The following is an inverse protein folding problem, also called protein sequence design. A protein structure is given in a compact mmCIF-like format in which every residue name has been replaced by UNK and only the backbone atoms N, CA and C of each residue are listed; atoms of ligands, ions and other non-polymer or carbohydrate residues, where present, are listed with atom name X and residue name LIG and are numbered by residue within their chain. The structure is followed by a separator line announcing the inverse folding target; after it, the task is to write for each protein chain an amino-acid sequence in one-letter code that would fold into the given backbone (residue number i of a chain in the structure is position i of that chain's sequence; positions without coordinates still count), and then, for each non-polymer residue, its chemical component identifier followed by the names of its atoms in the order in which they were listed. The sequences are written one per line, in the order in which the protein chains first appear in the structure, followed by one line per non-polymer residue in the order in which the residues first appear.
data_IF_149710863406
#
_entry.id   IF_149710863406
#
_cell.length_a   1.000
_cell.length_b   1.000
_cell.length_c   1.000
_cell.angle_alpha   90.00
_cell.angle_beta   90.00
_cell.angle_gamma   90.00
#
_symmetry.space_group_name_H-M   'P 1'
#
loop_
_entity.id
_entity.type
_entity.pdbx_description
1 polymer ?
#
# COMPACT_ATOMS: atom_id res chain seq x y z
N UNK A 1 -26.01 12.88 -5.73
CA UNK A 1 -24.12 13.32 -5.74
C UNK A 1 -23.96 12.73 -4.32
N UNK A 2 -22.67 12.17 -4.35
CA UNK A 2 -22.10 11.41 -3.24
C UNK A 2 -20.67 11.65 -3.68
N UNK A 3 -20.25 12.65 -3.67
CA UNK A 3 -18.52 12.72 -3.98
C UNK A 3 -17.67 13.09 -3.22
N UNK A 4 -17.99 12.78 -1.30
CA UNK A 4 -16.94 13.57 -0.62
C UNK A 4 -16.42 11.98 0.29
N UNK A 5 -17.10 11.08 0.61
CA UNK A 5 -16.82 10.19 1.06
C UNK A 5 -15.47 8.84 0.37
N UNK A 6 -15.68 8.96 -1.39
CA UNK A 6 -14.96 8.32 -2.49
C UNK A 6 -13.28 9.07 -1.67
N UNK A 7 -13.31 10.72 -1.96
CA UNK A 7 -12.09 11.77 -2.24
C UNK A 7 -11.88 11.38 -1.12
N UNK A 8 -12.05 11.36 0.46
CA UNK A 8 -12.01 11.31 1.62
C UNK A 8 -11.09 9.50 2.00
N UNK A 9 -11.70 8.75 1.32
CA UNK A 9 -11.03 7.53 0.90
C UNK A 9 -9.78 7.05 0.58
N UNK A 10 -9.89 7.87 -0.34
CA UNK A 10 -8.55 8.05 -1.58
C UNK A 10 -7.21 8.77 -0.96
N UNK A 11 -7.53 10.29 -0.29
CA UNK A 11 -6.86 10.97 0.40
C UNK A 11 -6.58 10.38 1.69
N UNK A 12 -7.33 9.45 2.16
CA UNK A 12 -6.45 9.12 3.56
C UNK A 12 -5.82 7.61 3.65
N UNK A 13 -5.63 7.26 2.01
CA UNK A 13 -5.51 5.88 2.08
C UNK A 13 -5.99 5.03 2.52
N UNK A 14 -7.35 5.06 2.44
CA UNK A 14 -8.51 3.57 2.83
C UNK A 14 -9.01 3.01 1.86
N UNK A 15 -8.77 1.73 1.72
CA UNK A 15 -7.96 0.77 0.63
C UNK A 15 -9.54 -0.10 0.70
N UNK A 16 -10.52 -0.24 -0.34
CA UNK A 16 -11.92 -0.87 -0.56
C UNK A 16 -11.43 -2.74 -1.18
N UNK A 17 -11.88 -3.37 -0.07
CA UNK A 17 -11.47 -4.56 -0.39
C UNK A 17 -11.99 -4.99 -1.76
N UNK A 18 -11.08 -5.75 -2.44
CA UNK A 18 -11.81 -6.38 -4.09
C UNK A 18 -11.18 -5.45 -4.86
N UNK A 19 -10.95 -4.12 -4.25
CA UNK A 19 -10.82 -2.90 -5.67
C UNK A 19 -9.30 -2.77 -5.47
N UNK A 20 -8.60 -2.37 -4.19
CA UNK A 20 -7.68 -2.26 -3.72
C UNK A 20 -6.94 -3.56 -3.45
N UNK A 21 -7.32 -4.45 -3.19
CA UNK A 21 -6.70 -5.63 -2.62
C UNK A 21 -6.80 -6.36 -4.03
N UNK A 22 -6.31 -7.58 -3.49
CA UNK A 22 -6.51 -9.09 -3.76
C UNK A 22 -6.34 -10.36 -3.30
N UNK A 23 -6.94 -11.16 -3.68
CA UNK A 23 -6.62 -12.67 -2.69
C UNK A 23 -5.66 -13.05 -2.32
N UNK A 24 -4.42 -12.74 -2.85
CA UNK A 24 -2.93 -12.40 -1.75
C UNK A 24 -2.18 -11.18 -0.98
N UNK A 25 -3.34 -10.43 -1.25
CA UNK A 25 -3.35 -9.37 -0.47
C UNK A 25 -3.32 -9.75 1.53
N UNK A 26 -2.15 -9.55 2.15
CA UNK A 26 -2.31 -9.35 3.35
C UNK A 26 -2.61 -8.09 4.08
N UNK A 27 -2.59 -8.40 5.29
CA UNK A 27 -3.11 -7.25 6.25
C UNK A 27 -2.42 -6.02 6.54
N UNK A 28 -0.97 -5.96 6.58
CA UNK A 28 -0.15 -5.48 6.65
C UNK A 28 0.12 -4.47 5.42
N UNK A 29 -0.13 -5.48 4.26
CA UNK A 29 -0.10 -4.33 2.74
C UNK A 29 -0.49 -3.10 2.74
N UNK A 30 -1.93 -3.41 3.24
CA UNK A 30 -2.91 -1.98 3.22
C UNK A 30 -3.48 -1.51 4.77
N UNK A 31 -2.73 -1.60 5.80
CA UNK A 31 -2.68 -1.11 7.00
C UNK A 31 -3.86 -1.45 7.86
N UNK A 32 -4.13 -2.82 7.96
CA UNK A 32 -5.30 -3.16 8.29
C UNK A 32 -5.06 -3.82 9.83
N UNK A 33 -3.53 -3.95 9.94
CA UNK A 33 -3.29 -4.55 11.68
C UNK A 33 -4.01 -3.01 12.41
N UNK A 34 -4.70 -3.78 13.47
CA UNK A 34 -4.74 -2.65 14.50
C UNK A 34 -5.59 -3.39 16.03
N UNK A 35 -5.75 -2.53 16.76
CA UNK A 35 -6.45 -2.75 17.90
C UNK A 35 -7.99 -2.80 17.41
N UNK A 36 -9.14 -3.09 18.29
CA UNK A 36 -10.16 -3.21 18.45
C UNK A 36 -10.74 -1.93 17.95
N UNK A 37 -11.66 -1.80 16.55
CA UNK A 37 -11.84 -0.59 16.03
C UNK A 37 -10.98 0.24 14.95
N UNK A 38 -9.48 -0.08 15.29
CA UNK A 38 -8.90 0.37 14.39
C UNK A 38 -8.31 -0.15 13.28
N UNK A 39 -8.73 -1.81 13.02
CA UNK A 39 -7.90 -2.66 12.11
C UNK A 39 -8.88 -3.72 12.08
N UNK A 40 -8.66 -4.44 10.59
CA UNK A 40 -9.30 -5.71 10.32
C UNK A 40 -9.10 -6.79 10.72
N UNK A 41 -7.39 -6.84 11.65
CA UNK A 41 -6.83 -8.26 12.41
C UNK A 41 -5.81 -7.29 13.62
N UNK A 42 -6.62 -7.83 14.73
CA UNK A 42 -5.92 -7.79 16.23
C UNK A 42 -5.25 -8.72 16.08
N UNK A 43 -3.57 -8.28 16.90
CA UNK A 43 -2.84 -9.92 16.85
C UNK A 43 -3.08 -10.41 17.57
N UNK A 44 -3.78 -10.07 18.63
CA UNK A 44 -4.08 -10.48 20.15
C UNK A 44 -5.70 -11.60 20.28
N UNK A 45 -6.08 -11.61 19.04
CA UNK A 45 -7.62 -12.18 18.94
C UNK A 45 -7.44 -13.69 18.69
N UNK A 46 -8.29 -14.45 19.12
CA UNK A 46 -7.99 -15.79 18.86
C UNK A 46 -8.03 -16.15 17.38
N UNK A 47 -8.24 -17.37 17.20
CA UNK A 47 -7.31 -18.49 15.49
C UNK A 47 -8.56 -17.53 14.34
N UNK A 48 -7.78 -17.57 13.33
CA UNK A 48 -8.54 -16.58 12.11
C UNK A 48 -7.58 -17.50 10.57
N UNK A 49 -7.97 -17.68 10.04
CA UNK A 49 -7.83 -18.12 8.61
C UNK A 49 -6.39 -16.91 8.34
N UNK A 50 -5.08 -17.92 7.76
CA UNK A 50 -4.08 -16.84 7.57
C UNK A 50 -3.16 -16.74 8.70
N UNK A 51 -3.88 -16.53 9.97
CA UNK A 51 -2.96 -15.99 10.82
C UNK A 51 -0.81 -16.21 11.25
N UNK A 52 -0.83 -17.72 10.46
CA UNK A 52 0.35 -17.99 10.48
C UNK A 52 1.33 -17.07 9.61
N UNK A 53 0.59 -16.65 8.27
CA UNK A 53 0.77 -15.65 7.18
C UNK A 53 1.24 -14.12 8.19
N UNK A 54 0.04 -13.58 8.70
CA UNK A 54 0.39 -12.37 9.24
C UNK A 54 1.71 -12.53 10.41
N UNK A 55 1.00 -13.43 11.39
CA UNK A 55 2.62 -13.59 12.70
C UNK A 55 3.73 -13.56 11.63
N UNK A 56 3.76 -14.86 10.89
CA UNK A 56 5.56 -14.51 10.14
C UNK A 56 5.89 -13.01 9.77
N UNK A 57 4.86 -12.29 8.66
CA UNK A 57 4.85 -11.07 8.93
C UNK A 57 5.61 -9.80 9.59
N UNK A 58 4.44 -10.22 10.64
CA UNK A 58 4.69 -8.96 11.80
C UNK A 58 5.82 -9.72 12.27
N UNK A 59 6.55 -10.73 12.85
CA UNK A 59 7.75 -11.02 13.47
C UNK A 59 8.87 -11.41 12.32
N UNK A 60 8.76 -11.39 11.34
CA UNK A 60 10.02 -11.38 10.64
C UNK A 60 10.68 -10.21 9.87
N UNK A 61 9.33 -9.69 9.48
CA UNK A 61 9.61 -8.63 8.38
C UNK A 61 8.55 -7.52 8.10
N UNK A 62 8.86 -7.27 7.00
CA UNK A 62 8.37 -6.67 5.82
C UNK A 62 7.35 -7.04 4.98
N UNK A 63 6.08 -6.51 4.95
CA UNK A 63 5.38 -6.70 3.83
C UNK A 63 5.51 -7.03 2.27
N UNK A 64 5.41 -7.96 1.27
CA UNK A 64 6.30 -7.67 -0.01
C UNK A 64 6.00 -6.33 -1.03
N UNK A 65 4.31 -5.88 -0.12
CA UNK A 65 3.92 -5.11 -1.18
C UNK A 65 3.76 -3.80 -0.33
N UNK A 66 3.48 -3.02 -0.74
CA UNK A 66 2.67 -1.44 0.34
C UNK A 66 1.53 -0.67 -0.44
N UNK A 67 0.76 -0.56 -0.26
CA UNK A 67 -0.58 0.32 -0.36
C UNK A 67 0.01 1.77 -0.38
N UNK A 68 0.32 2.50 -1.59
CA UNK A 68 0.59 4.18 -1.86
C UNK A 68 -0.87 4.53 -2.67
N UNK A 69 -0.32 6.45 -2.34
CA UNK A 69 -1.11 7.22 -2.98
C UNK A 69 -0.09 7.30 -4.54
N UNK A 70 -0.64 7.63 -5.58
CA UNK A 70 -0.48 8.03 -6.63
C UNK A 70 -0.30 9.19 -7.13
N UNK A 71 0.02 10.49 -7.58
CA UNK A 71 -0.43 11.80 -8.53
C UNK A 71 -0.10 11.22 -9.71
N UNK A 72 -1.06 11.12 -10.99
CA UNK A 72 -1.74 10.68 -11.94
C UNK A 72 -1.40 11.84 -12.81
N UNK A 73 -0.57 12.07 -14.36
CA UNK A 73 -0.59 12.82 -15.24
C UNK A 73 -2.35 12.85 -15.70
N UNK A 74 -2.74 14.59 -15.78
CA UNK A 74 -3.69 14.70 -16.30
C UNK A 74 -3.82 15.59 -17.74
N UNK A 75 -2.32 15.08 -18.01
CA UNK A 75 -2.86 15.17 -20.10
C UNK A 75 -3.31 13.69 -20.86
N UNK A 76 -2.56 12.98 -20.28
CA UNK A 76 -3.64 11.82 -21.33
C UNK A 76 -4.46 11.03 -20.71
N UNK A 77 -5.11 9.60 -21.48
CA UNK A 77 -5.85 9.05 -20.90
C UNK A 77 -6.33 8.53 -19.84
N UNK A 78 -7.26 8.45 -19.00
CA UNK A 78 -7.19 7.81 -17.56
C UNK A 78 -7.38 6.55 -17.34
N UNK A 79 -6.19 6.18 -16.66
CA UNK A 79 -5.76 4.43 -16.04
C UNK A 79 -7.19 4.27 -15.59
N UNK A 80 -7.49 3.12 -15.31
CA UNK A 80 -8.52 2.02 -14.67
C UNK A 80 -8.05 1.42 -13.50
N UNK A 81 -9.01 1.07 -12.99
CA UNK A 81 -8.65 0.41 -11.61
C UNK A 81 -8.13 -1.25 -12.40
N UNK A 82 -7.30 -1.85 -12.17
CA UNK A 82 -6.12 -3.02 -12.23
C UNK A 82 -5.38 -2.70 -13.06
N UNK A 83 -5.11 -1.60 -13.82
CA UNK A 83 -3.70 -1.13 -15.19
C UNK A 83 -2.80 -1.72 -13.91
N UNK A 84 -1.75 -2.23 -14.66
CA UNK A 84 -0.42 -2.04 -14.48
C UNK A 84 0.51 -0.66 -14.11
N UNK A 85 1.32 -1.02 -12.78
CA UNK A 85 2.05 0.28 -12.63
C UNK A 85 3.12 -0.33 -13.07
N UNK A 86 3.91 0.30 -13.80
CA UNK A 86 5.47 -0.11 -14.14
C UNK A 86 6.59 0.72 -14.01
N UNK A 87 7.99 0.30 -13.34
CA UNK A 87 8.67 1.26 -13.35
C UNK A 87 9.89 0.42 -14.62
N UNK A 88 10.47 1.16 -14.89
CA UNK A 88 11.89 1.07 -15.99
C UNK A 88 10.91 -0.26 -16.98
N UNK A 89 9.93 -0.21 -17.58
CA UNK A 89 9.80 -1.43 -18.22
C UNK A 89 9.20 -2.70 -17.88
N UNK A 90 9.24 -2.76 -16.29
CA UNK A 90 8.72 -3.81 -15.46
C UNK A 90 7.46 -3.62 -14.61
N UNK A 91 6.61 -4.54 -14.60
CA UNK A 91 5.64 -4.69 -13.53
C UNK A 91 5.66 -4.59 -11.98
N UNK A 92 5.89 -3.60 -11.60
CA UNK A 92 6.19 -2.96 -9.69
C UNK A 92 5.12 -3.05 -9.41
N UNK A 93 3.42 -3.42 -9.72
CA UNK A 93 1.95 -3.43 -9.10
C UNK A 93 1.57 -2.97 -9.68
N UNK A 94 0.10 -2.38 -9.40
CA UNK A 94 -1.35 -2.58 -10.18
C UNK A 94 -1.96 -1.28 -9.25
N UNK A 95 -2.91 -0.71 -10.10
CA UNK A 95 -4.07 0.31 -9.69
C UNK A 95 -5.07 -0.03 -9.03
N UNK A 96 -5.60 0.38 -7.85
CA UNK A 96 -6.62 0.32 -7.17
C UNK A 96 -7.70 1.61 -7.86
N UNK A 97 -8.17 2.02 -6.25
CA UNK A 97 -9.34 2.93 -6.83
C UNK A 97 -8.37 4.30 -7.49
N UNK A 98 -9.33 4.70 -8.79
CA UNK A 98 -8.91 5.48 -9.60
C UNK A 98 -9.72 6.68 -9.63
N UNK A 99 -9.33 7.94 -8.79
CA UNK A 99 -10.34 9.39 -8.75
C UNK A 99 -9.75 10.44 -9.20
N UNK A 100 -10.94 11.54 -9.29
CA UNK A 100 -10.02 12.80 -9.50
C UNK A 100 -10.59 13.79 -7.99
N UNK A 101 -9.25 13.87 -7.48
CA UNK A 101 -9.71 14.64 -6.47
C UNK A 101 -9.72 16.08 -7.02
N UNK A 102 -10.33 17.35 -5.78
CA UNK A 102 -10.72 19.01 -6.39
C UNK A 102 -9.22 19.61 -6.31
N UNK A 103 -8.14 18.93 -5.54
CA UNK A 103 -6.98 19.82 -5.20
C UNK A 103 -6.13 19.01 -5.93
N UNK A 104 -5.88 17.85 -5.50
CA UNK A 104 -4.57 17.17 -5.99
C UNK A 104 -4.36 16.74 -7.68
N UNK A 105 -5.88 16.78 -8.57
CA UNK A 105 -5.95 16.11 -9.15
C UNK A 105 -6.49 14.88 -9.68
N UNK A 106 -6.34 14.24 -10.87
CA UNK A 106 -6.31 12.79 -10.91
C UNK A 106 -4.86 11.52 -9.71
N UNK A 107 -5.81 11.24 -8.91
CA UNK A 107 -4.67 10.25 -7.83
C UNK A 107 -5.22 8.69 -7.73
N UNK A 108 -4.61 7.92 -7.87
CA UNK A 108 -4.89 6.61 -7.76
C UNK A 108 -4.11 5.78 -5.92
N UNK A 109 -5.01 4.99 -5.40
CA UNK A 109 -4.45 4.09 -4.58
C UNK A 109 -3.62 2.80 -5.77
N UNK A 110 -2.73 2.63 -5.16
CA UNK A 110 -1.80 1.41 -5.82
C UNK A 110 -1.13 0.14 -4.94
N UNK A 111 -1.18 -0.80 -5.06
CA UNK A 111 -0.34 -2.27 -4.67
C UNK A 111 0.40 -2.04 -5.19
N UNK A 112 1.54 -1.65 -4.38
CA UNK A 112 2.94 -2.03 -5.21
C UNK A 112 4.54 -2.69 -4.88
N UNK A 113 5.11 -3.17 -5.05
CA UNK A 113 6.33 -3.87 -4.91
C UNK A 113 7.09 -3.09 -3.36
N UNK A 114 7.17 -3.18 -2.41
CA UNK A 114 8.16 -2.92 -1.29
C UNK A 114 9.55 -2.54 -1.83
N UNK A 115 9.90 -1.56 -1.15
CA UNK A 115 11.54 -0.86 -1.46
C UNK A 115 11.44 -0.13 -2.83
N UNK A 116 10.18 0.48 -3.48
CA UNK A 116 10.28 1.50 -4.32
C UNK A 116 11.02 3.04 -3.60
N UNK A 117 12.03 3.21 -3.93
CA UNK A 117 12.13 4.62 -4.05
C UNK A 117 10.99 5.88 -4.15
N UNK A 118 10.80 6.89 -2.98
CA UNK A 118 9.48 7.74 -3.51
C UNK A 118 9.81 8.48 -4.41
N UNK A 119 10.94 8.65 -5.07
CA UNK A 119 11.09 9.41 -6.64
C UNK A 119 11.26 8.62 -8.14
N UNK A 120 10.89 7.05 -7.59
CA UNK A 120 10.84 6.14 -9.11
C UNK A 120 10.03 6.45 -9.77
N UNK A 121 10.58 6.83 -11.38
CA UNK A 121 9.36 7.23 -12.22
C UNK A 121 8.46 6.15 -12.87
N UNK A 122 7.38 6.41 -12.67
CA UNK A 122 6.46 4.94 -12.42
C UNK A 122 5.30 5.68 -13.67
N UNK A 123 4.89 4.65 -14.72
CA UNK A 123 4.12 4.80 -15.72
C UNK A 123 2.82 3.71 -15.56
N UNK A 124 1.70 4.16 -15.84
CA UNK A 124 0.57 3.54 -16.09
C UNK A 124 -0.32 3.62 -17.20
N UNK A 125 -1.64 2.57 -16.76
CA UNK A 125 -2.72 2.72 -18.01
C UNK A 125 -2.53 1.40 -18.94
N UNK A 126 -3.34 1.35 -19.89
CA UNK A 126 -3.23 0.93 -21.06
C UNK A 126 -1.96 0.26 -21.87
N UNK A 127 -1.86 1.35 -22.09
CA UNK A 127 -0.48 1.35 -22.81
C UNK A 127 0.94 2.23 -22.47
N UNK A 128 0.79 1.74 -20.84
CA UNK A 128 2.18 2.68 -20.28
C UNK A 128 2.37 4.02 -20.41
N UNK A 129 1.10 4.90 -20.98
CA UNK A 129 1.97 5.87 -21.25
C UNK A 129 1.42 7.13 -20.30
N UNK A 130 0.52 7.06 -19.21
CA UNK A 130 0.08 7.53 -17.99
C UNK A 130 1.60 7.68 -17.18
N UNK A 131 1.95 8.67 -16.76
CA UNK A 131 3.06 8.97 -15.98
C UNK A 131 2.77 9.30 -14.02
N UNK A 132 3.22 8.81 -13.78
CA UNK A 132 2.57 8.76 -12.30
C UNK A 132 3.78 8.86 -10.94
N UNK A 133 3.92 9.52 -9.85
CA UNK A 133 4.41 9.87 -8.61
C UNK A 133 4.08 9.39 -7.63
N UNK A 134 4.89 8.86 -6.70
CA UNK A 134 4.68 8.38 -5.68
C UNK A 134 4.45 9.54 -4.54
N UNK A 135 3.14 9.80 -3.62
CA UNK A 135 3.12 10.67 -2.70
C UNK A 135 3.93 9.89 -1.57
N UNK A 136 5.22 11.01 -1.42
CA UNK A 136 5.84 10.50 0.25
C UNK A 136 5.33 10.62 1.02
N UNK A 137 4.31 10.96 1.48
CA UNK A 137 3.52 10.79 3.03
C UNK A 137 2.56 10.12 2.75
N UNK A 138 2.30 8.96 1.50
CA UNK A 138 2.27 7.53 1.77
C UNK A 138 2.86 6.84 1.93
N UNK A 139 3.81 6.89 1.72
CA UNK A 139 4.89 6.01 2.18
C UNK A 139 4.79 5.35 3.43
N UNK A 140 5.00 3.90 3.38
CA UNK A 140 5.09 3.45 5.11
C UNK A 140 6.56 3.85 5.83
N UNK A 141 6.25 3.74 7.11
CA UNK A 141 8.22 4.26 7.68
C UNK A 141 8.86 3.43 7.32
N UNK A 142 10.12 4.38 7.19
CA UNK A 142 11.10 3.11 7.22
C UNK A 142 11.81 2.62 7.99
N UNK A 143 11.04 2.62 9.46
CA UNK A 143 11.47 2.13 10.44
C UNK A 143 10.85 0.64 11.09
N UNK A 144 10.01 0.78 9.76
CA UNK A 144 8.63 -0.91 10.03
C UNK A 144 9.35 -1.75 10.53
N UNK A 145 10.57 -2.20 11.27
CA UNK A 145 11.15 -3.16 11.61
C UNK A 145 10.27 -4.19 12.15
N UNK A 146 10.16 -5.32 12.07
CA UNK A 146 9.44 -6.16 12.75
C UNK A 146 9.56 -6.67 14.25
N UNK A 147 8.73 -6.73 14.78
CA UNK A 147 8.82 -7.02 16.50
C UNK A 147 9.94 -7.87 16.50
N UNK A 148 9.82 -8.94 16.24
CA UNK A 148 11.00 -10.28 16.02
C UNK A 148 12.33 -9.53 16.01
N UNK A 149 12.64 -8.81 14.96
CA UNK A 149 13.87 -8.13 14.55
C UNK A 149 14.49 -7.50 15.71
N UNK A 150 13.11 -6.37 16.45
CA UNK A 150 13.71 -5.68 17.54
C UNK A 150 13.73 -6.52 18.46
N UNK A 151 13.17 -7.69 18.65
CA UNK A 151 13.85 -8.43 19.77
C UNK A 151 15.00 -8.88 19.79
N UNK A 152 15.10 -9.42 18.88
CA UNK A 152 17.18 -10.22 18.10
C UNK A 152 18.15 -8.69 18.52
N UNK A 153 17.77 -7.49 18.03
CA UNK A 153 18.97 -6.41 18.08
C UNK A 153 18.53 -6.14 19.95
N UNK A 154 17.58 -6.15 20.66
CA UNK A 154 17.94 -6.45 21.72
C UNK A 154 18.76 -7.43 22.68
N UNK A 155 18.59 -8.44 22.24
CA UNK A 155 19.45 -9.44 22.78
C UNK A 155 20.78 -9.61 22.54
N UNK A 156 20.91 -9.16 21.13
CA UNK A 156 22.48 -8.98 20.68
C UNK A 156 23.33 -7.49 21.36
N UNK A 157 22.48 -6.22 21.67
CA UNK A 157 22.64 -5.52 22.60
C UNK A 157 23.02 -5.25 23.64
N UNK A 158 22.27 -6.19 24.56
CA UNK A 158 22.46 -6.64 25.63
C UNK A 158 23.55 -7.51 26.51
N UNK A 159 24.89 -7.78 25.25
CA UNK A 159 25.67 -8.84 25.84
C UNK A 159 27.08 -8.10 25.82
N UNK A 160 27.37 -7.42 26.56
CA UNK A 160 28.65 -6.30 26.87
C UNK A 160 28.56 -6.14 28.36
#
# INVERSE_FOLDING_TARGET
MKPIEWLTGCRLGAPRLGVDTDERTIPHEVGWIGGPGAGAVHLNKGCYRGQETVARVHNLGRPPRMLVLLHLDESVQRPSTGDAVLAGGRTVGRLGTVVEHVELGPVALALLKRGLPGDTALVTGPEAEVAAVIDVDSLPPADDVGAGRRAVERLRGGIR
#
